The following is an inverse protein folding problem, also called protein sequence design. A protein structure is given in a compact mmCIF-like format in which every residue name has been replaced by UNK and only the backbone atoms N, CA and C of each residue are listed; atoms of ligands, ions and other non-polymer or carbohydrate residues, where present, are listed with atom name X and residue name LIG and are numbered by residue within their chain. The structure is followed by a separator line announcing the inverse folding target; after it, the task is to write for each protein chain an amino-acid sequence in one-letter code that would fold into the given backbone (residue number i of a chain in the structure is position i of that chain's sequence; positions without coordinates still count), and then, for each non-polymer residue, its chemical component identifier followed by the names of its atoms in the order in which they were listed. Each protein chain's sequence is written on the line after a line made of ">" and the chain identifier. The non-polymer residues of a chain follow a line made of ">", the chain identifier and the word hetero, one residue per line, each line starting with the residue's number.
data_IF_727888927697
#
_entry.id   IF_727888927697
#
_cell.length_a   1.000
_cell.length_b   1.000
_cell.length_c   1.000
_cell.angle_alpha   90.00
_cell.angle_beta   90.00
_cell.angle_gamma   90.00
#
_symmetry.space_group_name_H-M   'P 1'
#
loop_
_entity.id
_entity.type
_entity.pdbx_description
1 polymer ?
#
# COMPACT_ATOMS: atom_id res chain seq x y z
N UNK A 1 -15.92 -5.13 -5.07
CA UNK A 1 -15.74 -3.55 -3.94
C UNK A 1 -15.70 -2.73 -4.13
N UNK A 2 -16.71 -1.35 -4.38
CA UNK A 2 -16.89 -0.01 -4.31
C UNK A 2 -16.11 0.51 -3.22
N UNK A 3 -15.11 0.23 -2.86
CA UNK A 3 -14.58 1.55 -1.55
C UNK A 3 -13.02 1.21 -2.27
N UNK A 4 -12.44 3.08 -2.01
CA UNK A 4 -10.81 3.02 -2.34
C UNK A 4 -10.18 2.07 -1.82
N UNK A 5 -9.06 1.95 -2.38
CA UNK A 5 -8.03 0.66 -1.80
C UNK A 5 -6.47 1.53 -1.71
N UNK A 6 -6.07 1.39 -0.41
CA UNK A 6 -4.52 1.77 -0.58
C UNK A 6 -3.43 0.66 0.09
N UNK A 7 -2.71 0.85 -0.34
CA UNK A 7 -1.66 -0.78 -0.59
C UNK A 7 -0.53 -0.25 -0.63
N UNK A 8 0.83 -0.70 0.47
CA UNK A 8 2.55 -0.61 0.64
C UNK A 8 2.42 -2.31 0.95
N UNK A 9 3.71 -2.29 0.32
CA UNK A 9 4.05 -3.52 0.74
C UNK A 9 5.85 -3.84 0.86
N UNK A 10 6.50 -4.11 2.14
CA UNK A 10 7.63 -4.36 2.51
C UNK A 10 8.60 -4.83 1.18
N UNK A 11 9.57 -4.08 0.65
CA UNK A 11 10.98 -4.07 -0.08
C UNK A 11 11.25 -5.75 -0.15
N UNK A 12 11.88 -6.05 1.28
CA UNK A 12 12.28 -7.01 1.76
C UNK A 12 10.83 -8.18 2.71
N UNK A 13 10.19 -8.00 1.91
CA UNK A 13 9.00 -8.82 1.97
C UNK A 13 9.49 -10.52 1.88
N UNK A 14 9.13 -11.40 3.03
CA UNK A 14 9.37 -12.32 2.85
C UNK A 14 8.12 -13.69 3.30
N UNK A 15 6.83 -12.96 3.10
CA UNK A 15 5.78 -13.99 3.87
C UNK A 15 5.10 -13.86 2.20
N UNK A 16 4.93 -12.95 1.55
CA UNK A 16 4.67 -12.29 0.51
C UNK A 16 5.05 -11.90 -0.82
N UNK A 17 4.39 -12.03 -2.10
CA UNK A 17 5.75 -11.76 -3.63
C UNK A 17 5.11 -10.33 -3.54
N UNK A 18 6.24 -9.86 -3.53
CA UNK A 18 6.28 -8.15 -3.55
C UNK A 18 7.18 -7.90 -4.62
N UNK A 19 7.40 -8.58 -6.09
CA UNK A 19 7.34 -8.27 -7.16
C UNK A 19 6.51 -7.34 -7.62
N UNK A 20 7.28 -6.55 -8.59
CA UNK A 20 6.59 -5.11 -9.42
C UNK A 20 5.26 -5.80 -10.36
N UNK A 21 5.15 -7.37 -10.90
CA UNK A 21 4.21 -7.62 -11.72
C UNK A 21 3.36 -8.41 -10.56
N UNK A 22 3.30 -8.31 -8.98
CA UNK A 22 2.43 -8.97 -8.29
C UNK A 22 2.01 -7.81 -7.87
N UNK A 23 2.50 -6.32 -7.59
CA UNK A 23 1.92 -5.29 -7.22
C UNK A 23 0.96 -5.01 -8.33
N UNK A 24 1.03 -4.86 -9.88
CA UNK A 24 0.35 -4.51 -10.49
C UNK A 24 -0.87 -5.52 -10.69
N UNK A 25 -0.96 -6.97 -10.37
CA UNK A 25 -1.28 -8.08 -10.26
C UNK A 25 -2.90 -7.39 -9.02
N UNK A 26 -2.48 -7.46 -7.99
CA UNK A 26 -2.73 -6.55 -6.50
C UNK A 26 -4.17 -5.56 -7.15
N UNK A 27 -3.49 -4.67 -8.16
CA UNK A 27 -4.17 -3.42 -8.38
C UNK A 27 -5.20 -3.62 -8.99
N UNK A 28 -5.30 -4.17 -10.34
CA UNK A 28 -5.93 -4.79 -11.11
C UNK A 28 -7.13 -6.04 -10.73
N UNK A 29 -6.56 -6.82 -9.73
CA UNK A 29 -7.79 -7.41 -8.71
C UNK A 29 -9.17 -6.59 -8.51
N UNK A 30 -9.17 -5.40 -8.16
CA UNK A 30 -10.18 -4.47 -7.68
C UNK A 30 -10.97 -3.56 -8.96
N UNK A 31 -11.37 -4.68 -9.76
CA UNK A 31 -12.36 -4.39 -10.90
C UNK A 31 -13.64 -3.43 -10.45
N UNK A 32 -13.86 -2.97 -9.57
CA UNK A 32 -15.01 -2.50 -8.71
C UNK A 32 -14.45 -1.18 -8.00
N UNK A 33 -13.58 -0.79 -7.60
CA UNK A 33 -12.80 -0.08 -6.39
C UNK A 33 -12.71 1.22 -7.27
N UNK A 34 -13.24 2.56 -6.91
CA UNK A 34 -13.14 3.84 -7.32
C UNK A 34 -11.80 4.10 -7.55
N UNK A 35 -10.66 4.11 -6.55
CA UNK A 35 -9.59 4.40 -6.24
C UNK A 35 -8.54 3.36 -6.13
N UNK A 36 -7.46 2.79 -6.86
CA UNK A 36 -6.64 1.80 -6.24
C UNK A 36 -5.07 2.17 -6.28
N UNK A 37 -4.64 1.89 -5.56
CA UNK A 37 -2.94 2.79 -5.57
C UNK A 37 -2.42 1.08 -4.29
N UNK A 38 -1.33 1.15 -5.38
CA UNK A 38 0.03 0.25 -4.58
C UNK A 38 1.24 0.64 -5.28
N UNK A 39 2.23 0.11 -3.89
CA UNK A 39 3.44 0.56 -4.14
C UNK A 39 4.39 0.00 -2.98
N UNK A 40 5.77 -0.57 -3.22
CA UNK A 40 6.77 -0.92 -2.36
C UNK A 40 7.30 0.11 -1.58
N UNK A 41 7.79 -0.25 -0.22
CA UNK A 41 8.35 0.82 1.23
C UNK A 41 9.12 0.33 1.39
N UNK A 42 10.45 1.14 0.85
CA UNK A 42 11.90 0.82 0.47
C UNK A 42 12.62 0.39 1.81
N UNK A 43 13.87 0.20 2.35
CA UNK A 43 14.16 -0.29 3.11
C UNK A 43 13.46 -0.79 4.39
N UNK A 44 12.45 -1.44 3.93
CA UNK A 44 11.48 -2.49 5.12
C UNK A 44 10.94 -3.44 5.13
N UNK A 45 11.19 -4.45 6.01
CA UNK A 45 10.65 -6.28 5.89
C UNK A 45 9.08 -6.05 6.68
N UNK A 46 8.64 -7.09 6.47
CA UNK A 46 7.58 -7.33 6.62
C UNK A 46 6.54 -6.18 7.89
N UNK A 47 6.66 -6.38 8.92
CA UNK A 47 6.30 -4.79 9.72
C UNK A 47 6.55 -3.65 10.05
N UNK A 48 6.30 -3.51 8.71
CA UNK A 48 6.63 -1.99 8.40
C UNK A 48 6.52 -0.76 9.14
N UNK A 49 5.54 -1.37 9.93
CA UNK A 49 5.33 -0.19 11.18
C UNK A 49 6.08 0.08 11.88
N UNK A 50 7.10 -0.92 12.45
CA UNK A 50 8.08 -1.48 13.43
C UNK A 50 9.35 -1.34 12.76
N UNK A 51 9.63 -0.69 11.54
CA UNK A 51 11.07 -0.12 10.60
C UNK A 51 10.94 1.29 10.81
N UNK A 52 12.17 1.17 10.28
CA UNK A 52 12.87 3.11 9.91
C UNK A 52 11.95 3.80 9.20
N UNK A 53 11.06 3.27 8.13
CA UNK A 53 10.45 3.91 7.30
C UNK A 53 8.86 3.88 8.04
N UNK A 54 8.56 3.70 9.42
CA UNK A 54 6.88 3.14 9.35
C UNK A 54 6.31 4.58 9.96
N UNK A 55 7.43 5.71 10.34
CA UNK A 55 6.72 7.00 10.95
C UNK A 55 6.03 7.79 9.56
N UNK A 56 7.11 7.71 8.36
CA UNK A 56 7.06 8.01 6.80
C UNK A 56 5.67 7.31 6.27
N UNK A 57 5.70 5.48 6.78
CA UNK A 57 4.42 5.05 6.55
C UNK A 57 2.72 5.65 6.66
N UNK A 58 2.79 5.66 8.15
CA UNK A 58 1.63 6.06 9.18
C UNK A 58 1.40 7.57 8.26
N UNK A 59 2.19 8.47 8.22
CA UNK A 59 1.72 9.53 7.56
C UNK A 59 1.16 9.64 6.24
N UNK A 60 1.56 9.00 5.40
CA UNK A 60 1.20 8.76 4.17
C UNK A 60 -0.53 7.88 4.61
N UNK A 61 -0.57 6.91 5.03
CA UNK A 61 -1.75 6.65 5.52
C UNK A 61 -2.72 7.57 5.78
N UNK A 62 -2.28 8.38 6.93
CA UNK A 62 -3.17 9.29 7.49
C UNK A 62 -3.65 10.46 6.21
N UNK A 63 -2.60 10.84 5.18
CA UNK A 63 -2.64 12.02 4.08
C UNK A 63 -3.50 11.62 3.22
N UNK A 64 -3.54 9.79 3.03
CA UNK A 64 -4.05 9.25 2.04
C UNK A 64 -5.70 9.57 2.15
N UNK A 65 -6.24 8.88 3.67
CA UNK A 65 -7.44 8.61 4.31
C UNK A 65 -7.88 9.95 4.04
N UNK A 66 -7.50 11.24 4.53
CA UNK A 66 -7.28 12.89 4.47
C UNK A 66 -8.08 13.36 3.75
N UNK A 67 -7.59 12.82 2.41
CA UNK A 67 -7.82 13.03 0.64
C UNK A 67 -9.30 12.50 0.66
N UNK A 68 -9.52 11.32 0.89
CA UNK A 68 -10.54 10.69 0.82
C UNK A 68 -11.98 11.12 1.23
N UNK A 69 -11.79 11.62 2.74
CA UNK A 69 -13.18 12.46 3.44
C UNK A 69 -13.73 13.64 2.67
N UNK A 70 -12.51 14.17 1.70
CA UNK A 70 -12.73 15.63 0.93
C UNK A 70 -12.79 15.52 -0.67
N UNK A 71 -13.30 14.09 -1.00
CA UNK A 71 -14.15 13.85 -2.16
C UNK A 71 -15.91 13.20 -2.18
#
# INVERSE_FOLDING_TARGET
>A
MNVPVHYGLAEHEGLWNSTPESIAAFTTAFTTAPQVTAHTINDSGHNVDHHYAGRAFHSEQLDWAARLSRS
#
